data_IF_816068591488
#
_entry.id   IF_816068591488
#
_cell.length_a   1.000
_cell.length_b   1.000
_cell.length_c   1.000
_cell.angle_alpha   90.00
_cell.angle_beta   90.00
_cell.angle_gamma   90.00
#
_symmetry.space_group_name_H-M   'P 1'
#
loop_
_entity.id
_entity.type
_entity.pdbx_description
1 polymer ?
#
# COMPACT_ATOMS: atom_id res chain seq x y z
N UNK A 1 34.06 9.77 15.19
CA UNK A 1 34.05 9.57 15.88
C UNK A 1 33.81 8.02 15.81
N UNK A 2 35.19 7.30 16.48
CA UNK A 2 34.64 5.79 15.88
C UNK A 2 34.50 5.13 17.40
N UNK A 3 33.65 4.28 17.21
CA UNK A 3 33.75 3.12 18.45
C UNK A 3 33.12 3.06 20.30
N UNK A 4 32.58 4.00 20.29
CA UNK A 4 32.18 4.09 22.19
C UNK A 4 30.92 3.58 21.53
N UNK A 5 30.21 2.68 21.42
CA UNK A 5 28.56 2.25 21.69
C UNK A 5 28.73 1.55 22.97
N UNK A 6 27.30 1.67 23.23
CA UNK A 6 27.57 1.25 24.96
C UNK A 6 27.02 -0.50 24.72
N UNK A 7 27.53 -1.10 25.08
CA UNK A 7 26.49 -2.97 25.22
C UNK A 7 25.81 -2.94 26.30
N UNK A 8 24.32 -2.93 25.50
CA UNK A 8 23.54 -3.02 26.65
C UNK A 8 23.11 -4.34 27.11
N UNK A 9 22.78 -5.12 28.02
CA UNK A 9 22.43 -6.05 29.30
C UNK A 9 21.13 -6.45 28.20
N UNK A 10 21.08 -7.85 28.62
CA UNK A 10 19.81 -8.75 27.77
C UNK A 10 18.16 -8.23 28.47
N UNK A 11 18.48 -7.92 29.76
CA UNK A 11 17.56 -7.15 31.00
C UNK A 11 17.01 -5.30 30.02
N UNK A 12 17.48 -5.19 29.69
CA UNK A 12 17.66 -3.34 29.10
C UNK A 12 17.02 -3.47 27.42
N UNK A 13 17.47 -4.30 26.72
CA UNK A 13 17.53 -4.70 25.51
C UNK A 13 15.73 -4.13 24.94
N UNK A 14 14.56 -4.40 25.91
CA UNK A 14 13.58 -3.84 25.35
C UNK A 14 13.34 -2.77 25.54
N UNK A 15 13.64 -2.27 26.90
CA UNK A 15 13.68 -0.66 26.97
C UNK A 15 14.03 0.19 26.00
N UNK A 16 15.74 0.00 25.35
CA UNK A 16 15.77 0.31 24.77
C UNK A 16 15.54 0.25 23.18
N UNK A 17 14.69 -0.71 22.84
CA UNK A 17 13.75 -0.54 21.67
C UNK A 17 12.73 -0.08 21.42
N UNK A 18 12.46 0.07 22.52
CA UNK A 18 11.00 0.77 22.92
C UNK A 18 11.32 2.53 22.45
N UNK A 19 12.45 2.80 23.24
CA UNK A 19 12.79 4.27 23.28
C UNK A 19 13.40 4.41 21.52
N UNK A 20 14.03 3.30 20.64
CA UNK A 20 14.67 3.77 19.55
C UNK A 20 13.36 3.60 18.71
N UNK A 21 12.37 2.71 18.97
CA UNK A 21 11.03 2.89 18.02
C UNK A 21 9.95 4.03 18.65
N UNK A 22 10.69 4.50 19.25
CA UNK A 22 9.51 6.29 19.57
C UNK A 22 9.47 7.34 18.46
N UNK A 23 8.16 7.12 17.68
CA UNK A 23 7.46 8.17 17.12
C UNK A 23 7.47 7.24 15.48
N UNK A 24 7.65 6.34 15.86
CA UNK A 24 7.72 5.57 14.57
C UNK A 24 8.52 5.01 13.20
N UNK A 25 10.03 5.74 13.56
CA UNK A 25 11.00 6.06 12.58
C UNK A 25 10.90 4.68 11.64
N UNK A 26 11.00 3.73 11.54
CA UNK A 26 10.76 2.73 10.33
C UNK A 26 11.78 1.66 10.80
N UNK A 27 11.92 0.67 10.00
CA UNK A 27 13.50 -0.02 9.62
C UNK A 27 14.73 0.54 9.74
N UNK A 28 14.62 1.44 9.13
CA UNK A 28 15.90 1.91 8.21
C UNK A 28 16.67 2.87 9.23
N UNK A 29 15.69 3.95 9.68
CA UNK A 29 16.12 5.26 10.26
C UNK A 29 16.72 4.49 12.22
N UNK A 30 15.55 3.29 12.23
CA UNK A 30 15.52 2.82 13.96
C UNK A 30 16.86 2.05 13.87
N UNK A 31 17.35 1.52 13.14
CA UNK A 31 18.77 0.71 12.36
C UNK A 31 20.23 1.29 12.63
N UNK A 32 19.47 2.54 11.78
CA UNK A 32 20.89 3.67 11.73
C UNK A 32 20.82 4.23 13.13
N UNK A 33 19.94 4.91 13.83
CA UNK A 33 19.93 4.97 15.36
C UNK A 33 20.65 4.01 16.15
N UNK A 34 20.17 2.81 16.42
CA UNK A 34 20.91 1.45 16.95
C UNK A 34 22.11 1.49 16.76
N UNK A 35 22.51 2.03 15.86
CA UNK A 35 23.99 1.55 14.80
C UNK A 35 25.13 3.12 15.65
N UNK A 36 24.53 3.45 16.25
CA UNK A 36 25.16 5.22 16.58
C UNK A 36 25.43 4.96 18.32
N UNK A 37 24.53 4.53 18.60
CA UNK A 37 24.50 4.71 19.91
C UNK A 37 25.09 3.29 20.97
N UNK A 38 24.50 2.29 20.44
CA UNK A 38 23.96 0.90 21.35
C UNK A 38 24.33 -0.25 20.65
N UNK A 39 24.89 -1.20 21.37
CA UNK A 39 25.30 -2.36 20.72
C UNK A 39 24.42 -3.58 21.34
N UNK A 40 24.02 -4.74 20.81
CA UNK A 40 24.17 -6.76 20.76
C UNK A 40 23.90 -6.82 20.10
N UNK A 41 24.37 -8.04 19.96
CA UNK A 41 23.90 -9.33 18.85
C UNK A 41 22.57 -9.64 18.46
N UNK A 42 22.94 -9.05 17.14
CA UNK A 42 21.66 -9.38 16.47
C UNK A 42 20.49 -7.98 16.56
N UNK A 43 21.05 -6.81 17.20
CA UNK A 43 20.27 -5.57 17.16
C UNK A 43 19.96 -5.36 15.86
N UNK A 44 20.08 -5.76 14.70
CA UNK A 44 19.23 -5.56 13.76
C UNK A 44 18.06 -6.08 13.52
N UNK A 45 18.15 -7.18 13.68
CA UNK A 45 17.37 -8.25 13.61
C UNK A 45 16.16 -7.86 14.88
N UNK A 46 16.06 -7.43 15.70
CA UNK A 46 15.20 -7.12 16.75
C UNK A 46 14.83 -5.67 16.52
N UNK A 47 15.60 -4.25 15.90
CA UNK A 47 14.85 -3.63 15.72
C UNK A 47 13.77 -3.95 14.32
N UNK A 48 14.34 -4.88 13.63
CA UNK A 48 13.33 -5.54 12.20
C UNK A 48 12.11 -5.93 12.75
N UNK A 49 12.52 -6.96 13.79
CA UNK A 49 10.97 -7.52 14.68
C UNK A 49 9.86 -6.64 15.49
N UNK A 50 10.51 -5.54 15.88
CA UNK A 50 10.15 -4.82 16.55
C UNK A 50 9.06 -3.90 15.49
N UNK A 51 9.67 -3.47 14.54
CA UNK A 51 8.65 -2.41 13.61
C UNK A 51 7.63 -3.76 12.84
N UNK A 52 8.01 -4.67 12.41
CA UNK A 52 7.71 -5.82 11.68
C UNK A 52 6.00 -6.20 12.81
N UNK A 53 6.25 -6.11 14.09
CA UNK A 53 4.90 -6.23 14.76
C UNK A 53 4.53 -4.72 15.16
N UNK A 54 4.78 -4.32 14.84
CA UNK A 54 4.42 -2.76 15.74
C UNK A 54 3.20 -2.62 14.48
N UNK A 55 1.55 -2.43 14.86
CA UNK A 55 0.50 -2.03 13.88
C UNK A 55 0.87 -0.95 13.23
N UNK A 56 0.93 0.20 13.66
CA UNK A 56 1.15 1.43 13.44
C UNK A 56 2.07 1.66 12.24
N UNK A 57 3.34 0.95 11.95
CA UNK A 57 4.07 0.84 11.16
C UNK A 57 3.81 -0.53 10.02
N UNK A 58 2.65 -0.66 10.18
CA UNK A 58 2.14 -2.19 9.24
C UNK A 58 1.47 -0.79 8.45
N UNK A 59 0.50 -0.10 9.19
CA UNK A 59 -0.61 0.67 8.20
C UNK A 59 0.11 1.50 7.55
N UNK A 60 1.47 2.07 8.04
CA UNK A 60 1.98 3.04 7.49
C UNK A 60 3.02 2.35 5.96
N UNK A 61 3.25 1.33 5.80
CA UNK A 61 3.76 -0.01 5.03
C UNK A 61 3.64 0.30 3.78
N UNK A 62 4.60 0.51 3.11
CA UNK A 62 3.82 0.59 1.39
C UNK A 62 3.44 -0.69 1.20
N UNK A 63 2.19 0.02 0.03
CA UNK A 63 1.60 -0.96 -0.68
C UNK A 63 2.17 -1.97 -1.07
N UNK A 64 1.42 -3.44 -0.54
CA UNK A 64 2.59 -4.67 -1.45
C UNK A 64 2.65 -4.59 -2.78
N UNK A 65 3.73 -5.31 -3.02
CA UNK A 65 4.21 -5.34 -4.31
C UNK A 65 2.81 -5.36 -5.39
N UNK A 66 2.80 -4.75 -6.40
CA UNK A 66 1.75 -5.01 -7.01
C UNK A 66 1.59 -6.40 -7.71
N UNK A 67 0.59 -6.93 -7.59
CA UNK A 67 0.17 -7.78 -7.95
C UNK A 67 0.94 -8.12 -9.95
N UNK A 68 1.17 -9.53 -10.28
CA UNK A 68 1.52 -9.00 -11.62
C UNK A 68 -0.51 -9.14 -12.10
N UNK A 69 -0.31 -8.05 -13.18
CA UNK A 69 -1.88 -8.04 -13.84
C UNK A 69 -2.45 -8.87 -14.36
N UNK A 70 -3.63 -9.56 -13.81
CA UNK A 70 -4.24 -10.74 -14.61
C UNK A 70 -4.52 -9.92 -15.81
N UNK A 71 -4.63 -10.34 -16.73
CA UNK A 71 -5.02 -9.85 -18.18
C UNK A 71 -6.74 -10.36 -17.86
N UNK A 72 -7.10 -9.87 -18.79
CA UNK A 72 -8.83 -10.53 -18.60
C UNK A 72 -8.63 -11.19 -19.93
N UNK A 73 -9.85 -12.42 -19.89
CA UNK A 73 -9.74 -12.96 -21.69
C UNK A 73 -10.29 -12.12 -22.58
N UNK A 74 -9.37 -11.86 -23.64
CA UNK A 74 -9.69 -11.50 -25.18
C UNK A 74 -11.42 -11.91 -25.55
N UNK A 75 -12.42 -10.72 -25.93
CA UNK A 75 -13.38 -11.13 -26.31
C UNK A 75 -13.67 -12.28 -27.68
N UNK A 76 -14.18 -13.21 -27.75
CA UNK A 76 -14.46 -13.94 -28.99
C UNK A 76 -15.26 -13.38 -29.94
N UNK A 77 -16.02 -12.93 -29.73
CA UNK A 77 -17.71 -12.24 -30.59
C UNK A 77 -18.22 -11.04 -30.14
N UNK A 78 -18.75 -10.14 -30.69
CA UNK A 78 -19.42 -8.94 -30.40
C UNK A 78 -20.34 -9.22 -29.91
N UNK A 79 -20.30 -8.07 -28.87
CA UNK A 79 -21.41 -8.14 -27.72
C UNK A 79 -21.34 -9.35 -26.33
N UNK A 80 -20.09 -9.79 -26.55
CA UNK A 80 -19.75 -10.66 -25.66
C UNK A 80 -19.19 -10.05 -24.19
N UNK A 81 -17.89 -10.03 -23.97
CA UNK A 81 -17.57 -8.65 -22.95
C UNK A 81 -18.69 -7.33 -22.93
N UNK A 82 -19.45 -6.63 -22.36
CA UNK A 82 -19.98 -5.27 -22.67
C UNK A 82 -19.06 -4.33 -21.31
N UNK A 83 -18.63 -3.73 -21.57
CA UNK A 83 -18.35 -2.60 -20.56
C UNK A 83 -19.18 -1.41 -20.32
N UNK A 84 -19.52 -0.94 -19.01
CA UNK A 84 -20.56 -0.04 -18.76
C UNK A 84 -19.95 0.76 -17.96
N UNK A 85 -19.88 1.99 -17.95
CA UNK A 85 -19.64 3.33 -17.12
C UNK A 85 -20.54 4.11 -17.09
N UNK A 86 -20.46 4.97 -16.11
CA UNK A 86 -21.40 6.21 -16.38
C UNK A 86 -20.25 7.52 -16.43
N UNK A 87 -20.40 8.43 -16.89
CA UNK A 87 -19.96 9.96 -17.18
C UNK A 87 -20.95 10.70 -16.97
N UNK A 88 -20.56 11.87 -15.89
CA UNK A 88 -20.89 12.92 -15.64
C UNK A 88 -20.99 13.77 -13.72
N UNK A 89 -21.75 14.25 -13.90
CA UNK A 89 -22.28 14.86 -14.23
C UNK A 89 -22.43 15.81 -15.36
N UNK A 90 -22.04 16.35 -16.07
CA UNK A 90 -21.82 16.86 -16.91
C UNK A 90 -22.70 18.34 -17.65
N UNK A 91 -22.77 19.22 -17.31
CA UNK A 91 -23.81 20.74 -17.69
C UNK A 91 -25.62 19.88 -17.19
N UNK A 92 -25.60 18.82 -15.80
CA UNK A 92 -26.62 18.46 -15.16
C UNK A 92 -27.04 17.20 -15.62
N UNK A 93 -26.48 16.70 -16.74
CA UNK A 93 -26.97 15.24 -17.53
C UNK A 93 -25.70 14.71 -17.21
N UNK A 94 -26.24 13.18 -16.75
CA UNK A 94 -25.05 11.86 -16.73
C UNK A 94 -25.40 11.47 -17.90
N UNK A 95 -24.62 10.25 -18.20
CA UNK A 95 -24.09 9.50 -19.54
C UNK A 95 -24.21 7.79 -19.26
N UNK A 96 -24.36 6.99 -19.44
CA UNK A 96 -24.23 5.68 -19.65
C UNK A 96 -23.36 5.51 -20.76
N UNK A 97 -22.10 4.85 -20.57
CA UNK A 97 -21.42 4.72 -21.68
C UNK A 97 -20.88 3.27 -21.66
N UNK A 98 -21.85 2.24 -23.03
CA UNK A 98 -21.47 0.81 -23.16
C UNK A 98 -21.07 1.21 -24.15
N UNK A 99 -19.65 -0.22 -23.70
CA UNK A 99 -18.47 -0.58 -25.03
C UNK A 99 -18.32 -1.80 -25.32
N UNK A 100 -18.94 -2.35 -26.60
CA UNK A 100 -18.45 -3.50 -26.91
C UNK A 100 -16.93 -3.56 -26.93
N UNK A 101 -16.66 -4.82 -25.89
CA UNK A 101 -14.97 -4.82 -25.68
C UNK A 101 -14.42 -5.63 -27.10
N UNK A 102 -14.80 -6.34 -28.08
CA UNK A 102 -14.22 -6.97 -29.07
C UNK A 102 -14.34 -5.70 -30.39
N UNK A 103 -15.58 -5.01 -30.87
CA UNK A 103 -15.43 -3.95 -32.04
C UNK A 103 -15.24 -2.74 -31.71
N UNK A 104 -15.16 -2.41 -29.89
CA UNK A 104 -15.55 -1.31 -30.04
C UNK A 104 -16.00 -0.22 -29.88
N UNK A 105 -17.15 -0.81 -30.63
CA UNK A 105 -18.37 0.07 -30.81
C UNK A 105 -18.77 0.80 -29.20
N UNK A 106 -19.75 1.96 -29.45
CA UNK A 106 -19.43 2.71 -28.49
C UNK A 106 -21.27 3.09 -28.43
N UNK A 107 -22.11 3.12 -27.32
CA UNK A 107 -23.82 3.34 -27.24
C UNK A 107 -23.23 4.43 -26.22
N UNK A 108 -24.31 5.42 -26.05
CA UNK A 108 -24.16 6.56 -25.45
C UNK A 108 -25.66 7.01 -24.92
N UNK A 109 -25.99 6.94 -23.56
CA UNK A 109 -27.46 6.90 -22.95
C UNK A 109 -27.69 8.10 -22.43
N UNK A 110 -27.92 9.29 -22.55
CA UNK A 110 -28.54 10.48 -21.87
C UNK A 110 -29.38 9.86 -20.74
N UNK A 111 -28.76 10.34 -19.25
CA UNK A 111 -29.69 10.16 -18.35
C UNK A 111 -29.89 11.42 -17.09
N UNK A 112 -31.02 11.66 -16.81
CA UNK A 112 -31.33 12.70 -15.96
C UNK A 112 -31.10 12.34 -14.06
N UNK A 113 -30.77 10.78 -14.04
CA UNK A 113 -30.05 10.32 -12.69
C UNK A 113 -29.47 8.96 -12.86
N UNK A 114 -28.06 8.23 -12.36
CA UNK A 114 -27.80 7.03 -11.80
C UNK A 114 -27.89 5.85 -11.50
N UNK A 115 -29.89 6.08 -11.13
CA UNK A 115 -30.44 5.11 -10.37
C UNK A 115 -31.02 4.36 -11.12
N UNK A 116 -31.21 2.91 -10.77
CA UNK A 116 -32.12 2.00 -11.39
C UNK A 116 -33.19 2.38 -10.23
N UNK A 117 -34.19 1.96 -11.13
CA UNK A 117 -35.97 2.59 -11.01
C UNK A 117 -36.21 1.21 -10.30
#
# INVERSE_FOLDING_TARGET
MLNDRVVVPETLRTVVLEELHTGHPGIVRMKSLARSYVYWPNIDEDCERTVQSCTECQLQFKTPAKLPLQMWKSAQEVWEPIHVDFAGPLHGMCYMVVVDAMSKWLEIFELNNITTG
#
